data_IF_688223165259
#
_entry.id   IF_688223165259
#
_cell.length_a   1.000
_cell.length_b   1.000
_cell.length_c   1.000
_cell.angle_alpha   90.00
_cell.angle_beta   90.00
_cell.angle_gamma   90.00
#
_symmetry.space_group_name_H-M   'P 1'
#
loop_
_entity.id
_entity.type
_entity.pdbx_description
1 polymer ?
#
# COMPACT_ATOMS: atom_id res chain seq x y z
N UNK A 1 10.69 1.68 -23.16
CA UNK A 1 10.18 1.07 -24.32
C UNK A 1 10.43 1.25 -25.80
N UNK A 2 10.29 2.74 -26.01
CA UNK A 2 10.20 3.09 -27.10
C UNK A 2 11.97 3.32 -27.59
N UNK A 3 13.22 3.01 -26.94
CA UNK A 3 14.60 3.67 -27.40
C UNK A 3 14.73 2.18 -27.69
N UNK A 4 14.47 1.23 -26.69
CA UNK A 4 14.74 -0.83 -26.87
C UNK A 4 13.61 -0.99 -28.17
N UNK A 5 12.67 -0.92 -28.66
CA UNK A 5 12.04 -1.18 -29.49
C UNK A 5 12.86 -0.55 -31.11
N UNK A 6 13.01 0.58 -30.98
CA UNK A 6 13.41 1.51 -32.75
C UNK A 6 15.04 0.73 -32.35
N UNK A 7 15.91 -0.03 -31.11
CA UNK A 7 17.09 -0.33 -31.75
C UNK A 7 16.58 -2.03 -32.11
N UNK A 8 15.84 -2.41 -31.58
CA UNK A 8 15.70 -3.90 -32.01
C UNK A 8 14.80 -4.07 -33.77
N UNK A 9 14.39 -3.19 -34.21
CA UNK A 9 13.38 -2.82 -35.21
C UNK A 9 14.58 -2.22 -36.60
N UNK A 10 16.00 -1.73 -36.46
CA UNK A 10 17.39 -2.01 -36.76
C UNK A 10 18.44 -2.93 -36.60
N UNK A 11 18.16 -3.65 -36.26
CA UNK A 11 19.06 -5.29 -36.54
C UNK A 11 18.07 -6.28 -37.40
N UNK A 12 16.92 -5.73 -37.61
CA UNK A 12 16.09 -7.17 -38.08
C UNK A 12 16.38 -6.70 -39.67
N UNK A 13 16.79 -4.88 -39.96
CA UNK A 13 17.02 -4.68 -41.47
C UNK A 13 18.12 -5.07 -42.21
N UNK A 14 19.27 -5.26 -41.19
CA UNK A 14 20.71 -5.79 -41.79
C UNK A 14 20.83 -7.37 -41.92
N UNK A 15 19.53 -8.12 -41.56
CA UNK A 15 19.87 -9.30 -41.67
C UNK A 15 19.15 -10.01 -43.00
N UNK A 16 18.81 -9.55 -44.08
CA UNK A 16 17.71 -9.59 -45.28
C UNK A 16 18.47 -9.19 -46.59
N UNK A 17 19.95 -8.94 -46.86
CA UNK A 17 20.45 -8.29 -47.91
C UNK A 17 21.71 -9.16 -48.34
N UNK A 18 21.79 -11.15 -47.57
CA UNK A 18 22.76 -11.65 -48.16
C UNK A 18 22.37 -13.02 -49.00
N UNK A 19 21.33 -13.07 -49.48
CA UNK A 19 21.05 -14.69 -50.18
C UNK A 19 20.45 -13.76 -51.00
N UNK A 20 21.49 -13.50 -52.06
CA UNK A 20 20.96 -13.73 -54.14
C UNK A 20 22.50 -14.15 -54.41
N UNK A 21 22.75 -14.73 -54.93
CA UNK A 21 23.25 -15.12 -55.99
C UNK A 21 23.87 -16.82 -55.89
N UNK A 22 22.91 -17.68 -56.77
CA UNK A 22 23.65 -18.44 -57.56
C UNK A 22 22.92 -19.23 -58.25
N UNK A 23 22.72 -19.06 -59.29
CA UNK A 23 21.60 -20.29 -60.40
C UNK A 23 22.79 -21.11 -61.38
N UNK A 24 21.94 -22.49 -61.57
CA UNK A 24 22.32 -23.29 -62.64
C UNK A 24 22.86 -24.21 -62.52
N UNK A 25 22.51 -25.72 -62.81
CA UNK A 25 22.16 -26.05 -64.22
C UNK A 25 21.56 -27.55 -63.78
N UNK A 26 20.44 -27.65 -64.42
CA UNK A 26 19.53 -28.96 -65.34
C UNK A 26 20.06 -30.07 -65.15
N UNK A 27 19.21 -31.43 -64.90
CA UNK A 27 19.50 -32.60 -65.55
C UNK A 27 18.10 -33.49 -64.99
N UNK A 28 17.36 -33.83 -65.46
CA UNK A 28 15.86 -34.72 -64.82
C UNK A 28 16.63 -36.31 -65.83
N UNK A 29 15.86 -37.64 -65.24
CA UNK A 29 15.19 -38.43 -63.95
C UNK A 29 15.74 -39.62 -63.17
N UNK A 30 15.11 -39.93 -62.02
CA UNK A 30 14.63 -40.70 -62.15
C UNK A 30 14.80 -41.65 -60.26
N UNK A 31 13.89 -41.73 -59.84
CA UNK A 31 13.14 -42.79 -59.23
C UNK A 31 13.65 -42.87 -57.69
N UNK A 32 12.44 -43.02 -56.74
CA UNK A 32 12.48 -43.83 -55.63
C UNK A 32 13.50 -43.42 -54.22
N UNK A 33 12.65 -43.11 -53.67
CA UNK A 33 12.66 -43.48 -52.24
C UNK A 33 12.50 -42.68 -51.22
N UNK A 34 11.28 -43.07 -49.90
CA UNK A 34 10.44 -42.09 -48.79
C UNK A 34 11.93 -42.69 -47.45
N UNK A 35 11.76 -41.36 -47.47
CA UNK A 35 12.18 -41.01 -45.48
C UNK A 35 11.60 -39.78 -45.42
N UNK A 36 11.14 -39.92 -44.63
CA UNK A 36 9.93 -39.08 -43.75
C UNK A 36 11.59 -38.41 -43.02
N UNK A 37 11.77 -37.37 -43.11
CA UNK A 37 12.73 -36.59 -42.07
C UNK A 37 11.24 -34.88 -42.06
N UNK A 38 10.91 -35.56 -40.74
CA UNK A 38 9.85 -34.18 -39.92
C UNK A 38 11.39 -33.09 -39.79
N UNK A 39 10.82 -32.33 -40.57
CA UNK A 39 11.25 -31.18 -39.73
C UNK A 39 10.81 -30.32 -38.81
N UNK A 40 11.31 -30.33 -37.38
CA UNK A 40 10.77 -29.41 -36.92
C UNK A 40 11.18 -27.94 -36.90
N UNK A 41 10.07 -27.24 -37.20
CA UNK A 41 10.33 -26.28 -37.01
C UNK A 41 10.58 -25.45 -35.67
N UNK A 42 11.78 -25.14 -35.29
CA UNK A 42 11.72 -24.64 -34.42
C UNK A 42 11.06 -23.15 -34.96
N UNK A 43 10.02 -23.34 -33.39
CA UNK A 43 9.27 -22.13 -32.75
C UNK A 43 10.56 -21.20 -32.23
N UNK A 44 10.18 -19.84 -32.87
CA UNK A 44 11.26 -18.76 -31.97
C UNK A 44 10.54 -18.93 -30.54
N UNK A 45 11.36 -19.27 -29.47
CA UNK A 45 11.85 -18.84 -28.54
C UNK A 45 11.24 -17.62 -28.59
N UNK A 46 10.03 -17.15 -27.45
CA UNK A 46 9.97 -15.75 -27.31
C UNK A 46 10.90 -15.23 -26.01
N UNK A 47 11.60 -14.24 -26.35
CA UNK A 47 12.40 -13.74 -25.48
C UNK A 47 11.31 -13.16 -24.45
N UNK A 48 11.85 -14.22 -23.15
CA UNK A 48 11.28 -13.56 -21.59
C UNK A 48 11.39 -12.54 -21.58
N UNK A 49 10.26 -11.42 -21.91
CA UNK A 49 9.52 -9.80 -21.71
C UNK A 49 9.89 -10.17 -20.02
N UNK A 50 10.97 -10.10 -19.26
CA UNK A 50 10.57 -10.11 -17.77
C UNK A 50 10.60 -8.44 -17.49
N UNK A 51 9.21 -8.12 -16.40
CA UNK A 51 9.16 -6.42 -16.10
C UNK A 51 9.96 -6.40 -15.01
N UNK A 52 9.75 -5.21 -14.81
CA UNK A 52 11.00 -4.37 -13.40
C UNK A 52 10.01 -3.70 -13.10
N UNK A 53 9.91 -3.85 -11.76
CA UNK A 53 8.66 -3.29 -10.86
C UNK A 53 9.40 -2.50 -9.99
N UNK A 54 9.38 -1.04 -9.70
CA UNK A 54 9.91 -0.39 -8.42
C UNK A 54 8.97 -0.59 -6.76
N UNK A 55 8.78 -0.43 -6.36
CA UNK A 55 8.48 -0.16 -4.60
C UNK A 55 8.82 0.99 -4.02
N UNK A 56 7.91 2.15 -3.70
CA UNK A 56 8.05 3.29 -2.79
C UNK A 56 6.97 3.18 -1.93
N UNK A 57 7.47 2.65 -0.58
CA UNK A 57 6.46 3.21 0.82
C UNK A 57 6.64 4.18 1.19
N UNK A 58 6.24 4.49 3.01
CA UNK A 58 6.73 5.92 3.33
C UNK A 58 7.84 5.74 3.71
N UNK A 59 7.88 4.89 4.62
CA UNK A 59 9.04 4.11 5.61
C UNK A 59 9.39 2.88 6.00
N UNK A 60 10.41 2.26 5.08
CA UNK A 60 10.81 0.74 5.33
C UNK A 60 11.34 0.38 6.91
N UNK A 61 11.61 1.42 7.35
CA UNK A 61 11.91 1.00 8.98
C UNK A 61 10.55 0.39 9.52
N UNK A 62 8.95 0.70 9.18
CA UNK A 62 7.85 0.36 9.34
C UNK A 62 7.09 -1.13 9.51
N UNK A 63 6.82 -1.77 10.44
CA UNK A 63 6.31 -3.05 9.87
C UNK A 63 5.57 -2.95 8.98
N UNK A 64 4.66 -1.74 8.94
CA UNK A 64 3.35 -2.52 8.00
C UNK A 64 4.02 -2.28 6.83
N UNK A 65 4.80 -1.66 6.11
CA UNK A 65 5.53 -1.30 4.88
C UNK A 65 6.11 -2.56 4.10
N UNK A 66 6.96 -2.92 5.47
CA UNK A 66 8.06 -4.32 5.41
C UNK A 66 6.90 -5.54 4.92
N UNK A 67 6.37 -5.47 5.46
CA UNK A 67 5.14 -6.56 5.52
C UNK A 67 4.20 -6.33 4.20
N UNK A 68 3.53 -5.36 3.68
CA UNK A 68 3.50 -5.05 2.36
C UNK A 68 4.62 -5.23 0.91
N UNK A 69 5.43 -5.08 1.08
CA UNK A 69 6.54 -4.69 -0.16
C UNK A 69 7.36 -6.41 0.29
N UNK A 70 7.13 -6.66 1.16
CA UNK A 70 7.30 -8.35 1.38
C UNK A 70 6.32 -9.31 0.33
N UNK A 71 5.17 -9.28 0.90
CA UNK A 71 4.03 -9.77 0.01
C UNK A 71 3.46 -9.30 -1.56
N UNK A 72 4.13 -7.81 -2.13
CA UNK A 72 4.37 -8.15 -3.67
C UNK A 72 5.82 -8.51 -3.75
N UNK A 73 6.39 -8.71 -3.44
CA UNK A 73 8.12 -8.87 -3.72
C UNK A 73 7.42 -10.78 -4.01
N UNK A 74 6.98 -11.78 -3.00
CA UNK A 74 6.63 -13.33 -3.10
C UNK A 74 6.14 -13.25 -4.31
N UNK A 75 4.73 -12.34 -4.69
CA UNK A 75 4.29 -12.54 -6.03
C UNK A 75 5.48 -12.33 -7.51
N UNK A 76 5.77 -10.90 -7.10
CA UNK A 76 6.49 -10.65 -8.66
C UNK A 76 7.33 -11.62 -8.99
N UNK A 77 8.83 -12.09 -7.88
CA UNK A 77 9.50 -12.58 -8.09
C UNK A 77 9.31 -13.91 -8.68
N UNK A 78 7.93 -14.14 -7.75
CA UNK A 78 7.74 -16.18 -8.18
C UNK A 78 7.06 -16.12 -9.85
N UNK A 79 6.87 -14.62 -10.40
CA UNK A 79 6.66 -14.85 -11.94
C UNK A 79 7.83 -14.49 -12.88
N UNK A 80 9.17 -14.79 -11.87
CA UNK A 80 10.10 -14.49 -12.87
C UNK A 80 10.61 -12.46 -12.76
N UNK A 81 9.85 -11.79 -12.18
CA UNK A 81 9.92 -10.44 -12.63
C UNK A 81 10.96 -9.65 -11.46
N UNK A 82 11.39 -9.20 -11.50
CA UNK A 82 12.04 -8.15 -10.49
C UNK A 82 11.43 -7.16 -9.81
N UNK A 83 11.46 -7.01 -8.51
CA UNK A 83 10.64 -5.78 -7.73
C UNK A 83 12.12 -4.78 -7.29
N UNK A 84 12.59 -3.42 -7.46
CA UNK A 84 13.52 -2.71 -7.10
C UNK A 84 12.52 -2.12 -5.94
N UNK A 85 13.52 -2.27 -4.61
CA UNK A 85 12.74 -0.97 -4.00
C UNK A 85 13.85 0.20 -3.14
N UNK A 86 13.09 1.08 -3.27
CA UNK A 86 13.49 2.43 -2.44
C UNK A 86 12.77 2.97 -0.96
N UNK A 87 13.67 3.43 -0.36
CA UNK A 87 12.84 3.41 1.43
C UNK A 87 13.26 5.23 1.03
N UNK A 88 12.18 6.29 0.88
CA UNK A 88 12.11 7.48 1.44
C UNK A 88 12.46 7.84 2.60
N UNK A 89 12.19 7.33 3.99
CA UNK A 89 12.43 7.49 5.08
C UNK A 89 11.39 8.36 5.58
N UNK A 90 10.33 8.33 5.08
CA UNK A 90 9.21 9.41 5.35
C UNK A 90 9.72 10.61 4.98
N UNK A 91 10.39 11.03 3.76
CA UNK A 91 10.99 12.29 3.32
C UNK A 91 10.22 12.56 1.69
N UNK A 92 9.16 13.20 1.73
CA UNK A 92 8.37 13.17 0.13
C UNK A 92 9.56 13.61 -0.97
N UNK A 93 10.71 14.63 -0.52
CA UNK A 93 11.76 14.83 -1.49
C UNK A 93 12.62 13.72 -2.00
N UNK A 94 12.96 12.54 -1.02
CA UNK A 94 13.36 11.69 -1.10
C UNK A 94 12.94 10.62 -2.02
N UNK A 95 11.33 10.29 -2.04
CA UNK A 95 10.35 9.81 -2.65
C UNK A 95 10.21 10.15 -3.77
N UNK A 96 10.10 11.68 -4.24
CA UNK A 96 10.18 12.07 -5.50
C UNK A 96 11.51 11.90 -6.02
N UNK A 97 12.71 12.06 -5.50
CA UNK A 97 14.53 11.69 -6.14
C UNK A 97 14.46 10.64 -6.60
N UNK A 98 14.08 9.60 -5.23
CA UNK A 98 14.14 8.35 -5.44
C UNK A 98 12.97 7.21 -7.25
N UNK A 99 12.38 7.98 -7.29
CA UNK A 99 10.94 7.60 -8.24
C UNK A 99 11.69 8.07 -9.27
N UNK A 100 12.56 9.25 -9.65
CA UNK A 100 13.35 9.57 -10.94
C UNK A 100 14.37 8.53 -10.98
N UNK A 101 15.17 8.26 -10.19
CA UNK A 101 16.25 7.10 -10.23
C UNK A 101 15.52 5.80 -10.69
N UNK A 102 14.44 5.25 -10.31
CA UNK A 102 13.63 4.20 -10.71
C UNK A 102 13.27 4.09 -11.99
N UNK A 103 12.90 5.51 -12.47
CA UNK A 103 12.48 5.41 -14.32
C UNK A 103 13.42 5.61 -15.03
N UNK A 104 14.77 6.03 -14.06
CA UNK A 104 16.19 5.86 -15.12
C UNK A 104 16.74 4.40 -15.12
N UNK A 105 16.21 3.52 -13.91
CA UNK A 105 16.98 2.13 -14.05
C UNK A 105 16.01 1.33 -15.30
N UNK A 106 14.45 2.35 -15.59
CA UNK A 106 14.23 1.21 -16.50
C UNK A 106 12.97 0.81 -16.06
N UNK A 107 12.24 0.73 -14.60
CA UNK A 107 11.00 -0.04 -14.37
C UNK A 107 9.93 0.07 -15.28
N UNK A 108 9.07 -1.04 -15.39
CA UNK A 108 8.01 -1.11 -16.05
C UNK A 108 6.36 -0.34 -15.22
N UNK A 109 6.54 -0.52 -14.32
CA UNK A 109 5.60 -0.41 -13.06
C UNK A 109 6.08 0.03 -11.69
N UNK A 110 5.41 0.44 -11.07
CA UNK A 110 5.49 0.92 -10.10
C UNK A 110 4.37 0.69 -8.51
N UNK A 111 4.50 0.18 -7.19
CA UNK A 111 3.90 -0.21 -6.35
C UNK A 111 3.71 1.12 -5.30
N UNK A 112 3.19 2.52 -5.00
CA UNK A 112 3.63 3.52 -4.50
C UNK A 112 2.57 4.07 -3.65
N UNK A 113 3.13 3.90 -2.73
CA UNK A 113 2.63 4.27 -0.91
C UNK A 113 2.77 5.69 -0.72
N UNK A 114 2.32 6.79 -1.18
CA UNK A 114 2.93 8.41 -1.13
C UNK A 114 3.57 9.21 0.79
N UNK A 115 4.50 9.27 0.72
CA UNK A 115 4.63 10.20 2.16
C UNK A 115 3.74 11.17 2.43
N UNK A 116 3.13 11.80 1.12
CA UNK A 116 2.48 12.82 1.63
C UNK A 116 1.75 12.97 -0.27
N UNK A 117 0.17 12.61 0.09
CA UNK A 117 -0.92 12.49 -0.57
C UNK A 117 -0.83 13.35 -1.80
N UNK A 118 -0.82 14.86 -1.30
CA UNK A 118 -0.51 16.17 -2.61
C UNK A 118 0.71 16.45 -3.32
N UNK A 119 2.16 16.23 -2.53
CA UNK A 119 3.07 16.37 -2.92
C UNK A 119 3.88 15.61 -4.10
N UNK A 120 3.12 14.39 -3.94
CA UNK A 120 3.62 13.00 -4.65
C UNK A 120 2.82 13.56 -6.79
N UNK A 121 2.42 14.99 -6.95
CA UNK A 121 2.14 14.94 -7.82
C UNK A 121 2.98 15.10 -8.93
N UNK A 122 4.16 15.85 -8.70
CA UNK A 122 5.20 15.70 -9.87
C UNK A 122 5.72 14.36 -10.29
N UNK A 123 5.92 13.85 -9.44
CA UNK A 123 6.65 12.20 -9.58
C UNK A 123 5.00 11.34 -10.30
N UNK A 124 4.03 11.78 -10.00
CA UNK A 124 3.10 10.85 -11.11
C UNK A 124 2.90 11.79 -12.35
N UNK A 125 3.25 12.62 -12.51
CA UNK A 125 3.48 12.97 -14.11
C UNK A 125 4.85 12.80 -14.54
N UNK A 126 6.23 12.02 -13.77
CA UNK A 126 6.97 11.77 -14.27
C UNK A 126 6.90 10.35 -15.05
N UNK A 127 6.20 9.46 -14.04
CA UNK A 127 6.18 8.31 -14.11
C UNK A 127 5.27 8.24 -15.42
N UNK A 128 4.17 8.66 -15.65
CA UNK A 128 3.35 8.81 -16.72
C UNK A 128 4.05 9.19 -18.15
N UNK A 129 4.88 10.32 -18.04
CA UNK A 129 5.66 10.56 -19.25
C UNK A 129 6.48 10.03 -19.59
N UNK A 130 7.11 8.72 -18.63
CA UNK A 130 7.89 7.49 -18.81
C UNK A 130 7.04 6.06 -19.35
N UNK A 131 6.33 6.34 -19.23
CA UNK A 131 5.20 5.03 -19.54
C UNK A 131 4.90 3.71 -18.81
N UNK A 132 5.44 4.34 -17.18
CA UNK A 132 5.30 3.37 -16.30
C UNK A 132 3.88 3.43 -15.66
N UNK A 133 3.72 1.90 -15.61
CA UNK A 133 1.69 1.60 -15.10
C UNK A 133 2.32 1.61 -13.56
N UNK A 134 1.15 2.44 -13.25
CA UNK A 134 1.30 2.94 -11.20
C UNK A 134 0.09 2.37 -10.72
N UNK A 135 0.48 1.63 -9.87
CA UNK A 135 -0.43 0.53 -8.63
C UNK A 135 -0.64 1.38 -7.35
N UNK A 136 -1.35 2.39 -6.90
CA UNK A 136 -1.32 3.30 -6.02
C UNK A 136 -1.45 1.87 -5.01
N UNK A 137 -0.85 2.33 -3.54
CA UNK A 137 -1.69 1.10 -2.74
C UNK A 137 -1.52 1.68 -1.09
N UNK A 138 -2.33 1.04 -0.51
CA UNK A 138 -2.80 1.96 0.83
C UNK A 138 -3.23 3.43 1.00
N UNK A 139 -2.16 4.15 1.11
CA UNK A 139 -2.90 5.72 0.72
C UNK A 139 -3.27 6.43 -0.82
N UNK A 140 -4.13 6.44 -0.70
CA UNK A 140 -4.39 6.91 -2.10
C UNK A 140 -3.99 8.56 -2.28
N UNK A 141 -3.15 8.40 -3.39
CA UNK A 141 -2.64 10.11 -3.66
C UNK A 141 -3.95 11.40 -4.26
N UNK A 142 -3.95 12.05 -4.45
CA UNK A 142 -4.54 13.38 -4.90
C UNK A 142 -5.15 13.01 -6.13
N UNK A 143 -4.50 12.76 -6.58
CA UNK A 143 -4.72 12.75 -8.67
C UNK A 143 -4.90 11.73 -9.22
N UNK A 144 -5.80 10.89 -8.59
CA UNK A 144 -6.32 9.68 -8.97
C UNK A 144 -6.43 9.52 -10.70
N UNK A 145 -6.44 10.51 -11.53
CA UNK A 145 -6.24 10.27 -12.92
C UNK A 145 -4.82 9.87 -13.49
N UNK A 146 -3.50 9.97 -12.61
CA UNK A 146 -3.11 9.02 -12.88
C UNK A 146 -2.09 7.59 -13.07
N UNK A 147 -3.17 6.81 -11.94
CA UNK A 147 -3.06 5.59 -11.41
C UNK A 147 -4.01 4.78 -12.04
N UNK A 148 -2.65 3.48 -12.48
CA UNK A 148 -3.74 2.61 -13.18
C UNK A 148 -4.82 2.21 -12.42
N UNK A 149 -3.97 1.17 -11.10
CA UNK A 149 -5.04 0.62 -10.18
C UNK A 149 -4.70 1.07 -8.61
N UNK A 150 -6.08 1.07 -8.03
CA UNK A 150 -5.45 1.69 -6.98
C UNK A 150 -5.99 0.17 -5.76
N UNK A 151 -4.84 -0.01 -4.76
CA UNK A 151 -5.17 -1.30 -4.12
C UNK A 151 -5.35 -0.45 -2.83
N UNK A 152 -6.17 -0.85 -1.65
CA UNK A 152 -6.30 0.00 0.17
C UNK A 152 -7.46 -1.36 0.53
N UNK A 153 -7.49 -0.39 1.95
CA UNK A 153 -8.21 -0.79 2.82
C UNK A 153 -9.73 -0.08 2.78
N UNK A 154 -10.63 -0.02 3.07
CA UNK A 154 -11.85 0.63 3.43
C UNK A 154 -11.42 1.78 4.63
N UNK A 155 -11.09 2.76 4.34
CA UNK A 155 -10.08 3.76 5.58
C UNK A 155 -11.51 4.51 6.46
N UNK A 156 -12.48 4.96 5.30
CA UNK A 156 -13.50 5.84 6.30
C UNK A 156 -14.35 4.25 7.01
N UNK A 157 -14.21 3.39 6.42
CA UNK A 157 -15.39 2.26 7.47
C UNK A 157 -14.73 1.88 8.62
N UNK A 158 -13.42 1.66 8.50
CA UNK A 158 -12.42 1.74 9.79
C UNK A 158 -12.00 2.76 10.92
N UNK A 159 -12.71 3.90 10.08
CA UNK A 159 -13.08 4.68 11.30
C UNK A 159 -14.16 4.55 11.62
N UNK A 160 -15.55 4.97 11.19
CA UNK A 160 -16.96 4.48 11.37
C UNK A 160 -16.79 3.64 12.26
N UNK A 161 -16.17 2.48 12.44
CA UNK A 161 -16.15 0.72 13.48
C UNK A 161 -15.82 1.61 14.49
N UNK A 162 -14.67 2.25 14.75
CA UNK A 162 -14.04 2.50 15.91
C UNK A 162 -15.14 3.71 16.81
N UNK A 163 -15.71 4.51 15.71
CA UNK A 163 -16.90 5.45 16.44
C UNK A 163 -18.08 5.02 16.92
N UNK A 164 -18.49 3.74 16.01
CA UNK A 164 -19.65 2.89 16.71
C UNK A 164 -19.21 2.08 18.22
N UNK A 165 -18.63 1.61 17.98
CA UNK A 165 -17.44 0.91 19.81
C UNK A 165 -17.29 1.76 20.84
N UNK A 166 -17.01 3.43 19.93
CA UNK A 166 -17.10 4.19 21.10
C UNK A 166 -18.34 4.80 21.77
N UNK A 167 -19.16 5.04 20.90
CA UNK A 167 -20.50 5.16 21.07
C UNK A 167 -21.40 4.37 21.98
N UNK A 168 -21.24 2.86 22.14
CA UNK A 168 -21.52 1.72 22.98
C UNK A 168 -20.63 1.53 24.19
N UNK A 169 -19.44 2.02 24.08
CA UNK A 169 -18.56 2.41 25.94
C UNK A 169 -19.26 3.77 26.56
N UNK A 170 -19.58 4.75 26.00
CA UNK A 170 -19.81 6.01 26.19
C UNK A 170 -21.35 6.30 26.05
N UNK A 171 -22.19 5.71 26.40
CA UNK A 171 -23.49 6.04 26.25
C UNK A 171 -24.22 7.50 26.40
N UNK A 172 -23.29 8.36 27.27
CA UNK A 172 -23.57 9.32 28.02
C UNK A 172 -23.07 10.30 26.69
N UNK A 173 -21.82 10.51 26.25
CA UNK A 173 -21.36 11.18 24.73
C UNK A 173 -19.90 11.61 25.96
N UNK A 174 -19.33 12.41 25.13
CA UNK A 174 -18.22 13.03 26.37
C UNK A 174 -17.07 13.49 25.31
N UNK A 175 -16.21 13.92 25.45
CA UNK A 175 -14.89 15.15 24.68
C UNK A 175 -14.24 13.67 24.14
N UNK A 176 -14.09 14.09 22.96
CA UNK A 176 -12.61 12.97 22.64
C UNK A 176 -12.04 14.18 21.54
N UNK A 177 -10.68 13.24 21.81
CA UNK A 177 -9.33 13.85 21.18
C UNK A 177 -9.03 13.15 19.79
N UNK A 178 -8.53 14.04 18.74
CA UNK A 178 -8.11 13.91 17.58
C UNK A 178 -6.66 13.25 17.34
N UNK A 179 -5.77 12.47 17.07
CA UNK A 179 -4.23 12.40 16.66
C UNK A 179 -4.57 11.76 15.56
N UNK A 180 -4.00 12.77 14.31
CA UNK A 180 -4.20 12.74 13.02
C UNK A 180 -2.52 12.96 12.44
N UNK A 181 -2.45 12.90 11.08
CA UNK A 181 -1.67 12.77 9.87
C UNK A 181 -2.59 13.44 8.85
N UNK A 182 -1.88 14.66 8.30
CA UNK A 182 -2.88 15.15 7.37
C UNK A 182 -2.55 15.21 5.66
N UNK A 183 -1.35 14.71 6.09
CA UNK A 183 -0.10 14.03 4.42
C UNK A 183 -0.74 12.98 4.08
N UNK A 184 -1.52 12.15 5.05
CA UNK A 184 -1.90 10.86 4.53
C UNK A 184 -3.20 10.31 4.63
N UNK A 185 -3.69 10.69 2.62
CA UNK A 185 -5.36 10.34 2.94
C UNK A 185 -5.98 9.52 3.52
N UNK A 186 -5.80 8.04 3.57
CA UNK A 186 -5.62 7.53 4.49
C UNK A 186 -6.26 7.12 6.05
N UNK A 187 -5.19 8.04 6.59
CA UNK A 187 -5.75 8.41 7.84
C UNK A 187 -6.84 9.58 7.76
N UNK A 188 -6.93 10.59 7.36
CA UNK A 188 -8.18 11.41 6.62
C UNK A 188 -9.33 10.70 6.54
N UNK A 189 -9.40 10.11 5.88
CA UNK A 189 -10.47 9.40 5.76
C UNK A 189 -11.17 8.38 6.96
N UNK A 190 -10.28 7.91 7.67
CA UNK A 190 -10.36 6.97 9.00
C UNK A 190 -11.32 8.43 9.97
N UNK A 191 -10.50 9.33 10.17
CA UNK A 191 -11.00 10.70 10.97
C UNK A 191 -12.15 10.48 10.30
N UNK A 192 -12.70 10.79 9.12
CA UNK A 192 -14.09 11.51 8.33
C UNK A 192 -15.16 10.28 9.12
N UNK A 193 -14.07 9.16 8.66
CA UNK A 193 -15.53 7.90 8.79
C UNK A 193 -15.78 7.63 10.79
N UNK A 194 -14.91 7.76 11.35
CA UNK A 194 -15.24 8.59 13.11
C UNK A 194 -15.92 9.32 13.31
N UNK A 195 -15.92 10.66 12.80
CA UNK A 195 -16.60 11.63 12.58
C UNK A 195 -17.99 11.63 12.55
N UNK A 196 -18.05 10.70 11.64
CA UNK A 196 -19.42 10.52 10.72
C UNK A 196 -20.51 9.76 12.02
N UNK A 197 -19.15 8.70 12.41
CA UNK A 197 -20.27 7.79 13.34
C UNK A 197 -20.68 8.62 14.80
N UNK A 198 -19.54 9.24 15.33
CA UNK A 198 -19.75 10.05 16.53
C UNK A 198 -20.85 11.20 16.62
N UNK A 199 -21.27 11.64 15.36
CA UNK A 199 -22.20 12.76 14.53
C UNK A 199 -23.67 12.24 15.26
N UNK A 200 -23.97 10.15 14.80
CA UNK A 200 -24.99 9.91 15.08
C UNK A 200 -25.41 9.64 16.51
N UNK A 201 -24.90 9.62 17.64
CA UNK A 201 -24.87 9.44 18.88
C UNK A 201 -26.24 10.30 19.54
N UNK A 202 -26.50 9.83 20.11
CA UNK A 202 -27.86 10.29 20.96
C UNK A 202 -27.51 11.65 22.41
N UNK A 203 -26.65 11.04 22.61
CA UNK A 203 -25.40 12.17 23.48
C UNK A 203 -24.54 12.57 22.35
N UNK A 204 -24.45 13.66 22.41
CA UNK A 204 -23.09 14.12 21.53
C UNK A 204 -21.81 13.89 22.09
N UNK A 205 -21.07 13.75 21.23
CA UNK A 205 -19.45 14.00 21.36
C UNK A 205 -18.59 15.39 20.88
N UNK A 206 -17.92 16.18 22.04
CA UNK A 206 -17.41 17.12 21.56
C UNK A 206 -15.73 17.00 21.06
N UNK A 207 -15.47 17.31 19.99
CA UNK A 207 -14.09 17.19 19.71
C UNK A 207 -13.43 18.29 20.19
N UNK A 208 -12.59 17.91 20.99
CA UNK A 208 -12.25 19.37 21.99
C UNK A 208 -10.12 19.54 21.02
N UNK A 209 -9.72 18.48 20.66
CA UNK A 209 -8.29 18.73 19.95
C UNK A 209 -8.21 17.93 19.10
N UNK A 210 -7.48 18.52 17.92
CA UNK A 210 -7.07 17.52 16.77
C UNK A 210 -5.18 18.35 16.81
N UNK A 211 -4.22 16.93 16.58
CA UNK A 211 -3.52 16.93 16.58
C UNK A 211 -2.56 16.05 15.59
N UNK A 212 -1.67 16.83 14.57
CA UNK A 212 -1.00 16.37 14.06
C UNK A 212 0.28 15.70 14.73
N UNK A 213 0.21 14.49 14.14
CA UNK A 213 1.32 13.66 15.08
C UNK A 213 2.37 12.94 13.84
N UNK A 214 2.35 13.33 12.45
CA UNK A 214 2.79 12.93 11.38
C UNK A 214 3.07 11.22 11.45
N UNK A 215 2.11 10.47 12.35
CA UNK A 215 2.01 9.20 12.52
C UNK A 215 3.02 8.49 13.04
N UNK A 216 3.34 9.49 13.90
CA UNK A 216 4.85 9.13 14.88
C UNK A 216 4.33 8.65 16.03
N UNK A 217 4.68 7.97 17.16
CA UNK A 217 4.85 7.64 17.96
C UNK A 217 5.21 8.89 19.49
N UNK A 218 6.23 9.14 19.13
CA UNK A 218 7.05 10.04 20.13
C UNK A 218 5.98 11.50 19.73
N UNK A 219 5.53 12.30 19.08
CA UNK A 219 4.64 13.21 18.95
C UNK A 219 3.43 13.10 19.21
N UNK A 220 2.69 11.47 19.04
CA UNK A 220 1.75 11.48 19.45
C UNK A 220 2.02 11.30 21.42
N UNK A 221 3.08 10.52 21.73
CA UNK A 221 3.42 10.75 22.82
C UNK A 221 2.79 12.33 23.86
N UNK A 222 3.78 13.21 23.09
CA UNK A 222 3.93 14.41 23.48
C UNK A 222 2.60 15.59 23.27
N UNK A 223 1.90 14.97 22.45
CA UNK A 223 0.63 15.84 21.51
C UNK A 223 -0.11 14.79 23.19
N UNK A 224 -0.54 14.02 23.21
CA UNK A 224 -1.80 13.19 24.19
C UNK A 224 -1.17 13.41 25.78
N UNK A 225 0.00 13.68 26.10
CA UNK A 225 0.28 14.55 27.34
C UNK A 225 -0.07 15.97 27.45
N UNK A 226 -0.45 16.86 26.34
CA UNK A 226 -0.73 18.28 26.55
C UNK A 226 -2.24 18.04 25.92
N UNK A 227 -2.86 17.11 25.47
CA UNK A 227 -4.37 17.14 25.58
C UNK A 227 -4.57 16.86 27.26
N UNK A 228 -3.94 15.55 27.78
CA UNK A 228 -4.87 15.22 28.89
C UNK A 228 -4.75 16.47 30.30
N UNK A 229 -3.18 17.22 29.87
CA UNK A 229 -3.45 18.05 30.98
C UNK A 229 -4.72 19.43 31.03
N UNK A 230 -4.75 19.45 29.35
CA UNK A 230 -5.82 20.41 28.62
C UNK A 230 -7.29 20.10 29.14
N UNK A 231 -7.63 18.88 29.09
CA UNK A 231 -8.64 18.40 28.90
C UNK A 231 -8.40 17.31 29.80
N UNK A 232 -7.97 17.50 31.14
CA UNK A 232 -8.24 16.01 31.98
C UNK A 232 -9.60 15.04 32.36
N UNK A 233 -10.79 15.92 31.52
CA UNK A 233 -12.05 14.95 31.42
C UNK A 233 -12.31 14.38 30.02
N UNK A 234 -10.84 14.26 29.32
CA UNK A 234 -11.24 13.32 27.65
C UNK A 234 -11.49 12.33 28.07
N UNK A 235 -12.94 11.32 27.61
CA UNK A 235 -13.10 9.96 27.62
C UNK A 235 -12.75 9.10 26.03
N UNK A 236 -12.28 9.51 25.24
CA UNK A 236 -12.20 8.93 23.87
C UNK A 236 -10.57 9.83 23.24
N UNK A 237 -10.16 8.53 22.60
CA UNK A 237 -9.02 9.46 21.77
C UNK A 237 -9.12 8.57 20.62
N UNK A 238 -9.50 9.28 19.05
CA UNK A 238 -9.01 8.44 17.89
C UNK A 238 -7.52 8.88 17.39
N UNK A 239 -6.73 7.64 17.29
CA UNK A 239 -5.76 7.30 16.89
C UNK A 239 -5.30 6.82 15.20
N UNK A 240 -5.04 7.85 14.23
CA UNK A 240 -4.83 7.72 12.81
C UNK A 240 -4.55 6.20 12.61
N UNK A 241 -3.55 5.77 13.26
CA UNK A 241 -2.77 4.55 13.30
C UNK A 241 -2.41 3.75 14.48
N UNK A 242 -2.00 2.58 14.67
CA UNK A 242 -1.57 1.53 15.63
C UNK A 242 -0.38 2.71 16.45
N UNK A 243 0.66 2.91 15.98
CA UNK A 243 1.88 3.66 16.54
C UNK A 243 1.15 4.61 17.37
N UNK A 244 0.10 5.64 16.27
CA UNK A 244 -0.29 7.00 17.30
C UNK A 244 -1.02 6.74 18.53
N UNK A 245 -1.72 5.62 18.52
CA UNK A 245 -2.57 4.31 19.53
C UNK A 245 -1.65 3.87 20.86
N UNK A 246 -0.36 4.13 20.74
CA UNK A 246 0.56 3.01 21.80
C UNK A 246 0.65 4.29 22.19
N UNK A 247 1.42 5.20 21.49
CA UNK A 247 1.83 6.67 21.90
C UNK A 247 0.96 7.49 22.73
N UNK A 248 -0.38 7.59 22.48
CA UNK A 248 -1.35 8.02 23.12
C UNK A 248 -1.42 7.16 24.68
N UNK A 249 -1.45 5.80 24.36
CA UNK A 249 -1.59 4.91 25.59
C UNK A 249 -0.49 4.75 26.77
N UNK A 250 0.95 5.75 26.09
CA UNK A 250 1.91 5.36 26.76
C UNK A 250 1.23 6.83 27.74
N UNK A 251 0.95 7.92 27.08
CA UNK A 251 0.62 9.13 28.01
C UNK A 251 -0.29 9.28 29.27
N UNK A 252 -1.35 8.08 28.15
CA UNK A 252 -2.55 8.10 29.76
C UNK A 252 -2.12 7.05 30.88
N UNK A 253 -1.09 6.22 30.75
CA UNK A 253 -0.60 5.82 31.58
C UNK A 253 -0.04 6.42 32.69
N UNK A 254 1.12 6.85 32.05
CA UNK A 254 1.87 8.22 32.69
C UNK A 254 1.32 9.28 33.22
N UNK A 255 0.21 9.68 32.94
CA UNK A 255 -0.80 10.70 33.47
C UNK A 255 -1.71 9.48 35.16
N UNK A 256 -1.28 8.30 35.07
CA UNK A 256 -2.44 7.51 35.97
C UNK A 256 -4.29 7.53 36.12
N UNK A 257 -4.35 7.30 34.64
CA UNK A 257 -5.36 7.80 34.04
C UNK A 257 -6.04 6.29 33.64
N UNK A 258 -7.27 6.00 33.63
CA UNK A 258 -7.76 4.82 33.81
C UNK A 258 -9.04 4.73 32.77
N UNK A 259 -9.69 5.78 32.34
CA UNK A 259 -11.02 5.74 31.81
C UNK A 259 -11.02 6.10 30.27
N UNK A 260 -9.92 6.99 29.84
CA UNK A 260 -9.81 7.28 28.47
C UNK A 260 -9.42 5.97 27.81
N UNK A 261 -10.23 5.99 27.12
CA UNK A 261 -10.68 4.78 25.41
C UNK A 261 -9.30 5.41 24.52
N UNK A 262 -9.19 4.51 23.85
CA UNK A 262 -8.09 4.57 22.81
C UNK A 262 -8.53 3.41 21.37
N UNK A 263 -8.76 4.25 20.49
CA UNK A 263 -8.51 3.38 19.21
C UNK A 263 -7.47 3.49 18.43
N UNK A 264 -7.00 2.64 17.19
CA UNK A 264 -6.13 3.00 16.31
C UNK A 264 -6.54 2.46 15.29
N UNK A 265 -5.92 2.11 14.56
CA UNK A 265 -6.13 1.32 12.94
C UNK A 265 -4.64 0.76 12.56
N UNK A 266 -4.97 -0.74 12.04
CA UNK A 266 -3.91 -1.01 11.33
C UNK A 266 -3.87 -2.95 11.74
N UNK A 267 -4.47 -2.75 12.90
CA UNK A 267 -4.38 -4.12 14.03
C UNK A 267 -2.94 -5.04 13.86
N UNK A 268 -1.56 -4.26 14.10
CA UNK A 268 -0.83 -4.20 14.25
C UNK A 268 -0.27 -5.48 15.49
N UNK A 269 0.56 -5.98 15.06
CA UNK A 269 0.98 -7.02 15.87
C UNK A 269 1.59 -5.87 17.93
N UNK A 270 1.89 -4.67 17.68
CA UNK A 270 2.28 -4.61 19.34
C UNK A 270 1.24 -3.98 19.77
N UNK A 271 -0.35 -3.43 19.00
CA UNK A 271 -1.52 -3.11 19.92
C UNK A 271 -2.15 -4.32 20.04
N UNK A 272 -1.98 -5.53 19.49
CA UNK A 272 -2.57 -6.42 19.73
C UNK A 272 -1.92 -7.24 21.00
N UNK A 273 -0.77 -6.62 21.19
CA UNK A 273 -0.08 -7.52 22.70
C UNK A 273 -0.44 -5.69 23.91
N UNK A 274 -0.68 -4.81 23.11
CA UNK A 274 -1.65 -4.01 24.33
C UNK A 274 -2.77 -4.27 24.53
N UNK A 275 -3.84 -4.90 23.70
CA UNK A 275 -4.87 -5.50 24.05
C UNK A 275 -5.05 -6.42 24.97
N UNK A 276 -4.52 -7.30 24.91
CA UNK A 276 -3.81 -8.40 26.12
C UNK A 276 -3.69 -8.36 27.55
N UNK A 277 -3.02 -6.62 27.30
CA UNK A 277 -3.08 -5.64 28.83
C UNK A 277 -4.13 -5.80 29.41
N UNK A 278 -3.99 -6.23 30.99
CA UNK A 278 -5.20 -6.00 32.23
C UNK A 278 -5.86 -4.46 31.88
N UNK A 279 -4.69 -3.09 31.83
CA UNK A 279 -5.76 -2.12 31.92
C UNK A 279 -6.60 -1.44 31.00
N UNK A 280 -6.99 -2.08 29.94
CA UNK A 280 -8.14 -2.38 29.02
C UNK A 280 -8.09 -0.63 28.06
N UNK A 281 -7.15 0.08 28.08
CA UNK A 281 -7.01 1.46 27.52
C UNK A 281 -7.21 1.66 26.09
N UNK A 282 -6.66 0.52 25.76
CA UNK A 282 -6.63 0.43 24.13
C UNK A 282 -8.10 -0.36 24.33
N UNK A 283 -9.29 0.33 23.41
CA UNK A 283 -10.32 -0.34 23.50
C UNK A 283 -10.55 -1.40 22.20
N UNK A 284 -9.70 -1.12 20.78
CA UNK A 284 -9.88 -1.53 19.64
C UNK A 284 -8.95 -0.85 18.77
N UNK A 285 -8.87 -1.26 17.57
CA UNK A 285 -8.39 -0.82 16.34
C UNK A 285 -8.56 -1.99 15.31
N UNK A 286 -9.30 -0.97 14.39
CA UNK A 286 -9.44 -1.71 12.86
C UNK A 286 -8.37 -2.18 12.51
N UNK A 287 -8.58 -3.39 12.16
CA UNK A 287 -7.71 -4.57 11.39
C UNK A 287 -7.56 -4.09 10.17
N UNK A 288 -6.16 -4.21 9.51
CA UNK A 288 -6.32 -4.09 7.93
C UNK A 288 -5.45 -5.13 7.31
N UNK A 289 -4.81 -5.48 6.38
CA UNK A 289 -4.18 -6.80 5.92
C UNK A 289 -3.46 -6.27 4.99
N UNK A 290 -1.59 -5.48 5.27
CA UNK A 290 -0.72 -5.48 4.25
C UNK A 290 -0.66 -6.79 3.26
N UNK A 291 -1.12 -7.80 3.71
CA UNK A 291 -0.37 -9.09 3.12
C UNK A 291 -1.40 -9.50 1.71
N UNK A 292 -3.13 -9.09 1.90
CA UNK A 292 -3.60 -9.02 1.41
C UNK A 292 -3.94 -8.20 0.18
N UNK A 293 -3.39 -6.93 0.26
CA UNK A 293 -3.44 -5.78 0.07
C UNK A 293 -2.59 -5.66 -0.91
N UNK A 294 -0.86 -6.40 -0.46
CA UNK A 294 0.52 -6.73 -1.60
C UNK A 294 0.05 -7.57 -2.52
N UNK A 295 -0.32 -8.97 -1.84
CA UNK A 295 -1.35 -9.32 -2.94
C UNK A 295 -1.86 -9.56 -4.03
N UNK A 296 -2.97 -8.59 -3.68
CA UNK A 296 -3.65 -8.11 -4.25
C UNK A 296 -3.29 -7.27 -5.53
N UNK A 297 -2.52 -5.90 -4.86
CA UNK A 297 -1.88 -4.95 -5.87
C UNK A 297 -0.60 -6.33 -6.66
N UNK A 298 0.16 -7.04 -6.38
CA UNK A 298 0.77 -8.04 -7.18
C UNK A 298 0.43 -8.47 -8.42
N UNK A 299 -1.03 -8.84 -8.29
CA UNK A 299 -1.76 -9.91 -9.28
C UNK A 299 -2.12 -8.74 -10.54
N UNK A 300 -3.06 -7.78 -9.71
CA UNK A 300 -3.40 -6.35 -10.77
C UNK A 300 -2.30 -5.84 -11.67
N UNK A 301 -1.23 -5.75 -11.03
CA UNK A 301 0.14 -5.77 -11.93
C UNK A 301 0.35 -6.11 -12.60
N UNK A 302 0.37 -7.59 -13.00
CA UNK A 302 0.93 -8.65 -13.46
C UNK A 302 0.05 -9.11 -14.27
N UNK A 303 -1.47 -8.62 -13.99
CA UNK A 303 -2.77 -8.79 -15.51
C UNK A 303 -2.46 -7.91 -15.91
N UNK A 304 -2.54 -6.62 -15.39
CA UNK A 304 -2.05 -5.35 -16.25
C UNK A 304 -1.16 -5.45 -17.24
N UNK A 305 -0.04 -5.77 -17.26
CA UNK A 305 1.11 -5.99 -18.07
C UNK A 305 1.04 -7.00 -18.89
N UNK A 306 0.46 -8.23 -18.69
CA UNK A 306 -0.22 -8.95 -19.44
C UNK A 306 -1.36 -8.60 -20.40
N UNK A 307 -1.62 -7.44 -20.49
CA UNK A 307 -3.09 -6.85 -21.10
C UNK A 307 -4.57 -7.72 -20.73
N UNK A 308 -4.81 -8.21 -19.28
CA UNK A 308 -5.26 -9.19 -18.94
C UNK A 308 -6.66 -7.93 -18.28
N UNK A 309 -7.44 -8.58 -17.85
CA UNK A 309 -8.82 -7.71 -17.42
C UNK A 309 -8.36 -7.68 -15.86
N UNK A 310 -8.32 -6.56 -15.43
CA UNK A 310 -8.42 -6.07 -13.95
C UNK A 310 -9.37 -5.06 -13.34
N UNK A 311 -9.22 -5.12 -11.94
CA UNK A 311 -10.06 -4.12 -11.66
C UNK A 311 -9.46 -2.87 -10.95
N UNK A 312 -9.64 -1.43 -11.42
CA UNK A 312 -8.77 -0.51 -11.07
C UNK A 312 -8.94 -0.10 -9.82
N UNK A 313 -9.97 -0.18 -9.01
CA UNK A 313 -10.19 -0.32 -7.03
C UNK A 313 -10.86 -0.90 -6.50
N UNK A 314 -9.55 -1.34 -5.75
CA UNK A 314 -10.20 -2.65 -4.92
C UNK A 314 -10.05 -2.41 -3.39
N UNK A 315 -11.10 -2.45 -2.70
CA UNK A 315 -11.27 -1.98 -1.19
C UNK A 315 -11.14 -3.21 -0.53
N UNK A 316 -9.92 -3.43 0.57
CA UNK A 316 -9.76 -5.28 1.43
C UNK A 316 -10.69 -4.33 2.62
N UNK A 317 -11.25 -5.42 2.49
CA UNK A 317 -12.24 -5.32 4.25
C UNK A 317 -11.54 -5.22 5.54
N UNK A 318 -12.22 -4.50 5.96
CA UNK A 318 -11.67 -4.07 7.75
C UNK A 318 -13.27 -4.69 8.96
N UNK A 319 -12.14 -4.92 9.33
CA UNK A 319 -12.84 -5.62 10.73
C UNK A 319 -12.14 -4.61 12.22
N UNK A 320 -12.93 -5.23 13.10
CA UNK A 320 -12.40 -4.57 14.89
C UNK A 320 -11.70 -5.49 15.26
N UNK A 321 -10.82 -5.30 15.76
CA UNK A 321 -10.08 -6.60 17.27
C UNK A 321 -9.89 -5.69 18.07
N UNK A 322 -10.35 -5.97 19.21
CA UNK A 322 -10.27 -5.73 20.71
C UNK A 322 -10.39 -6.72 21.35
N UNK A 323 -10.17 -6.49 23.04
CA UNK A 323 -9.76 -7.54 23.61
C UNK A 323 -10.18 -8.84 23.79
N UNK A 324 -11.71 -8.62 23.49
CA UNK A 324 -12.80 -10.14 23.09
C UNK A 324 -12.23 -11.29 22.05
N UNK A 325 -11.87 -11.03 21.04
CA UNK A 325 -11.53 -11.34 19.62
C UNK A 325 -10.07 -11.45 19.65
N UNK A 326 -8.78 -10.45 20.37
CA UNK A 326 -7.45 -10.41 19.56
C UNK A 326 -6.82 -11.63 19.65
N UNK A 327 -7.48 -12.72 20.94
CA UNK A 327 -6.96 -14.34 20.77
C UNK A 327 -7.41 -15.03 19.39
N UNK A 328 -8.25 -14.48 18.30
CA UNK A 328 -8.37 -15.31 17.21
C UNK A 328 -7.58 -15.25 16.32
N UNK A 329 -6.84 -13.66 16.65
CA UNK A 329 -5.85 -12.95 15.09
C UNK A 329 -4.14 -13.21 15.58
N UNK A 330 -3.70 -13.83 16.58
CA UNK A 330 -2.88 -13.77 17.11
C UNK A 330 -1.74 -12.69 17.65
N UNK A 331 -1.01 -12.71 18.26
CA UNK A 331 -0.26 -11.42 18.75
C UNK A 331 1.14 -11.55 18.24
N UNK A 332 1.35 -12.17 17.09
CA UNK A 332 2.68 -12.21 16.40
C UNK A 332 3.03 -11.56 15.16
N UNK A 333 1.60 -11.77 14.43
CA UNK A 333 1.85 -11.24 13.17
C UNK A 333 1.18 -10.63 12.75
N UNK A 334 0.57 -10.31 11.03
CA UNK A 334 -0.60 -9.50 10.65
C UNK A 334 -1.54 -10.17 10.26
N UNK A 335 -2.72 -9.83 10.44
CA UNK A 335 -4.28 -10.51 9.90
C UNK A 335 -4.48 -10.61 7.81
#
# INVERSE_FOLDING_TARGET
>A
MRKRKMLRALMMLVCIFVLSACKKNVGTPEDNAVSDESKEEETPKEEDDTYVFGFSGIDMEKPYFITLESAIREVIEKEGFELITKDPASSPEDQEAQIKEMIEEGIDGIFLCPVDWEAITPALGALKEADVKIVNVDTQVKEMEYVDAYIGSNNVEAGYICGEDLIERCPEGGKVAILECPTQNSINDRITGFEEAIAKAQKGFEVVERVDTNGEFEKALGAAKEILEKHPDVSGIMCGNDQIAVGAKTAVNLAGLKTVVIYGVDGSPDIKKELKKADGQIAGTAAQSPINIGKTAAKTAIDMMNGEDYETEIFEEVFMINKDNVEMYGVDGWQ
#
